data_IF_233982373374
#
_entry.id   IF_233982373374
#
_cell.length_a   1.000
_cell.length_b   1.000
_cell.length_c   1.000
_cell.angle_alpha   90.00
_cell.angle_beta   90.00
_cell.angle_gamma   90.00
#
_symmetry.space_group_name_H-M   'P 1'
#
loop_
_entity.id
_entity.type
_entity.pdbx_description
1 polymer ?
#
# COMPACT_ATOMS: atom_id res chain seq x y z
N UNK A 1 2.67 -23.87 2.55
CA UNK A 1 1.57 -24.75 3.43
C UNK A 1 0.42 -24.43 2.90
N UNK A 2 -0.07 -23.16 3.25
CA UNK A 2 -1.79 -22.92 2.91
C UNK A 2 -2.07 -23.06 1.55
N UNK A 3 -1.21 -22.94 0.36
CA UNK A 3 -1.40 -23.65 -1.14
C UNK A 3 -1.49 -24.69 -1.03
N UNK A 4 -0.81 -25.85 -0.48
CA UNK A 4 -1.15 -27.06 -0.67
C UNK A 4 -2.30 -27.23 0.47
N UNK A 5 -2.72 -27.02 1.55
CA UNK A 5 -4.25 -27.46 1.68
C UNK A 5 -5.53 -26.25 1.02
N UNK A 6 -5.06 -26.05 0.38
CA UNK A 6 -5.98 -25.25 -0.35
C UNK A 6 -6.12 -26.18 -1.79
N UNK A 7 -4.95 -26.56 -2.43
CA UNK A 7 -5.24 -27.26 -2.93
C UNK A 7 -5.18 -28.80 -3.13
N UNK A 8 -5.30 -29.33 -1.95
CA UNK A 8 -6.26 -30.33 -0.79
C UNK A 8 -4.25 -31.73 -1.68
N UNK A 9 -3.46 -31.08 -1.41
CA UNK A 9 -2.34 -32.35 -2.06
C UNK A 9 -1.34 -31.63 -0.84
N UNK A 10 -0.66 -32.78 -0.43
CA UNK A 10 0.56 -32.81 0.80
C UNK A 10 1.65 -31.96 0.42
N UNK A 11 2.07 -30.92 0.97
CA UNK A 11 3.16 -30.17 0.92
C UNK A 11 4.31 -31.41 -0.38
N UNK A 12 5.02 -30.21 -1.02
CA UNK A 12 6.07 -31.18 -1.80
C UNK A 12 7.29 -30.83 -0.89
N UNK A 13 8.64 -31.90 -1.23
CA UNK A 13 9.63 -31.67 -1.07
C UNK A 13 10.26 -30.67 -0.79
N UNK A 14 10.52 -29.85 -1.95
CA UNK A 14 11.29 -28.57 -2.06
C UNK A 14 10.06 -27.20 -1.46
N UNK A 15 9.22 -27.42 -1.16
CA UNK A 15 8.34 -26.81 -0.11
C UNK A 15 8.49 -26.95 1.32
N UNK A 16 8.79 -28.27 1.64
CA UNK A 16 9.07 -28.25 2.56
C UNK A 16 10.63 -27.68 3.54
N UNK A 17 11.64 -28.27 2.13
CA UNK A 17 12.53 -27.25 2.30
C UNK A 17 12.84 -26.14 2.58
N UNK A 18 12.16 -25.32 1.62
CA UNK A 18 11.90 -23.67 1.59
C UNK A 18 11.51 -23.17 3.53
N UNK A 19 10.51 -24.32 4.04
CA UNK A 19 10.03 -24.00 5.13
C UNK A 19 11.06 -24.18 6.37
N UNK A 20 12.11 -25.26 5.79
CA UNK A 20 12.92 -25.67 6.83
C UNK A 20 13.87 -24.27 6.90
N UNK A 21 14.43 -24.00 5.44
CA UNK A 21 15.06 -22.50 5.51
C UNK A 21 14.90 -21.60 5.90
N UNK A 22 13.81 -21.14 5.93
CA UNK A 22 12.91 -19.43 6.80
C UNK A 22 12.83 -20.42 8.41
N UNK A 23 12.24 -21.29 8.44
CA UNK A 23 12.17 -21.03 9.76
C UNK A 23 13.07 -21.69 10.81
N UNK A 24 13.87 -22.73 10.02
CA UNK A 24 14.93 -22.91 11.06
C UNK A 24 16.40 -22.47 11.32
N UNK A 25 16.44 -22.00 12.24
CA UNK A 25 17.98 -21.80 12.87
C UNK A 25 18.92 -22.45 12.96
N UNK A 26 18.88 -24.05 13.45
CA UNK A 26 19.04 -24.44 13.75
C UNK A 26 19.22 -26.26 13.43
N UNK A 27 18.31 -26.31 12.35
CA UNK A 27 17.65 -27.54 12.20
C UNK A 27 16.32 -27.65 12.74
N UNK A 28 15.33 -28.32 12.78
CA UNK A 28 14.01 -29.07 13.05
C UNK A 28 14.22 -30.35 13.85
N UNK A 29 13.68 -30.36 14.93
CA UNK A 29 14.12 -31.62 16.28
C UNK A 29 12.27 -32.40 16.71
N UNK A 30 12.50 -33.57 16.24
CA UNK A 30 11.17 -34.12 17.16
C UNK A 30 11.53 -34.86 18.52
N UNK A 31 12.81 -34.30 19.12
CA UNK A 31 12.63 -34.90 20.09
C UNK A 31 11.65 -34.59 21.53
N UNK A 32 11.49 -33.13 21.70
CA UNK A 32 10.54 -33.24 22.16
C UNK A 32 9.21 -33.69 22.45
N UNK A 33 8.62 -34.01 21.09
CA UNK A 33 7.47 -34.70 20.51
C UNK A 33 7.48 -36.30 20.96
N UNK A 34 8.92 -36.94 20.91
CA UNK A 34 9.36 -38.16 21.28
C UNK A 34 9.44 -38.18 22.39
N UNK A 35 9.22 -37.05 23.75
CA UNK A 35 9.46 -37.37 24.69
C UNK A 35 11.36 -37.53 25.20
N UNK A 36 12.00 -37.12 24.56
CA UNK A 36 13.59 -37.23 24.57
C UNK A 36 13.78 -35.67 25.28
N UNK A 37 14.49 -36.04 26.35
CA UNK A 37 15.09 -34.77 27.46
C UNK A 37 16.78 -34.73 27.15
N UNK A 38 17.39 -34.02 26.30
CA UNK A 38 18.26 -34.20 25.86
C UNK A 38 18.91 -32.93 25.16
N UNK A 39 20.43 -33.02 24.77
CA UNK A 39 21.18 -32.08 23.75
C UNK A 39 20.42 -32.18 22.41
N UNK A 40 19.77 -33.55 22.39
CA UNK A 40 19.19 -33.92 21.12
C UNK A 40 17.80 -33.20 20.91
N UNK A 41 17.48 -32.29 21.53
CA UNK A 41 16.28 -31.44 21.87
C UNK A 41 16.99 -29.82 21.19
N UNK A 42 17.92 -29.90 20.87
CA UNK A 42 18.43 -28.64 20.32
C UNK A 42 19.92 -28.72 18.67
N UNK A 43 19.00 -28.14 17.93
CA UNK A 43 19.44 -28.43 16.83
C UNK A 43 20.78 -27.61 16.67
N UNK A 44 21.18 -28.46 15.54
CA UNK A 44 22.82 -28.41 15.70
C UNK A 44 23.49 -27.22 14.56
N UNK A 45 23.83 -25.76 14.68
CA UNK A 45 23.96 -24.68 14.13
C UNK A 45 24.75 -24.98 13.23
N UNK A 46 24.47 -24.85 11.66
CA UNK A 46 25.54 -25.15 11.13
C UNK A 46 26.08 -23.74 10.44
N UNK A 47 27.46 -23.55 11.02
CA UNK A 47 28.28 -22.48 10.33
C UNK A 47 28.20 -21.87 8.59
N UNK A 48 27.57 -21.55 7.85
CA UNK A 48 27.84 -20.98 6.86
C UNK A 48 26.12 -21.02 5.58
N UNK A 49 25.66 -21.60 6.74
CA UNK A 49 24.35 -22.32 5.58
C UNK A 49 23.13 -21.07 5.86
N UNK A 50 23.61 -19.90 6.16
CA UNK A 50 22.27 -18.96 5.86
C UNK A 50 22.15 -18.62 4.88
N UNK A 51 20.34 -18.70 4.54
CA UNK A 51 20.22 -18.43 3.49
C UNK A 51 19.70 -17.06 2.98
N UNK A 52 20.53 -17.02 2.40
CA UNK A 52 20.96 -15.39 2.01
C UNK A 52 20.34 -15.25 0.92
N UNK A 53 20.11 -15.69 -0.22
CA UNK A 53 19.54 -15.62 -1.11
C UNK A 53 18.26 -15.78 -1.00
N UNK A 54 17.50 -16.61 0.01
CA UNK A 54 16.00 -16.73 0.33
C UNK A 54 15.43 -15.41 0.81
N UNK A 55 16.66 -14.67 1.68
CA UNK A 55 16.49 -13.42 2.40
C UNK A 55 16.50 -12.17 1.59
N UNK A 56 16.92 -12.68 0.54
CA UNK A 56 17.16 -11.52 -0.50
C UNK A 56 16.14 -11.22 -1.64
N UNK A 57 15.54 -12.84 -1.94
CA UNK A 57 14.01 -12.76 -2.55
C UNK A 57 13.03 -12.59 -1.64
N UNK A 58 13.01 -12.88 -0.36
CA UNK A 58 11.44 -12.38 0.44
C UNK A 58 11.83 -10.70 0.86
N UNK A 59 12.76 -10.43 1.15
CA UNK A 59 13.15 -8.68 0.94
C UNK A 59 12.45 -8.02 0.02
N UNK A 60 12.94 -8.69 -1.70
CA UNK A 60 12.19 -8.38 -2.98
C UNK A 60 10.96 -8.38 -3.08
N UNK A 61 10.58 -8.89 -2.42
CA UNK A 61 9.10 -8.96 -2.09
C UNK A 61 8.13 -7.92 -1.81
N UNK A 62 8.88 -7.45 -0.65
CA UNK A 62 8.08 -6.08 -0.07
C UNK A 62 9.08 -4.61 -0.27
N UNK A 63 10.48 -4.77 -0.82
CA UNK A 63 10.86 -3.45 -0.84
C UNK A 63 10.12 -3.03 -1.88
N UNK A 64 10.30 -3.42 -2.90
CA UNK A 64 9.66 -3.30 -4.58
C UNK A 64 8.46 -3.46 -4.97
N UNK A 65 7.92 -4.33 -3.85
CA UNK A 65 6.46 -4.87 -4.21
C UNK A 65 5.43 -3.94 -4.14
N UNK A 66 4.50 -3.58 -5.33
CA UNK A 66 3.57 -3.02 -5.19
C UNK A 66 2.34 -3.23 -4.99
N UNK A 67 2.72 -3.95 -3.33
CA UNK A 67 1.69 -4.77 -2.93
C UNK A 67 0.52 -3.86 -2.35
N UNK A 68 -0.75 -4.61 -3.03
CA UNK A 68 -2.07 -4.64 -2.37
C UNK A 68 -2.36 -3.26 -2.35
N UNK A 69 -2.00 -1.83 -3.47
CA UNK A 69 -2.64 -0.56 -3.36
C UNK A 69 -4.02 -0.89 -3.42
N UNK A 70 -4.62 -0.19 -2.44
CA UNK A 70 -6.16 0.44 -2.49
C UNK A 70 -6.40 0.69 -3.62
N UNK A 71 -7.73 0.45 -4.50
CA UNK A 71 -7.86 1.15 -5.84
C UNK A 71 -8.94 2.44 -4.93
N UNK A 72 -8.23 3.67 -5.94
CA UNK A 72 -9.23 5.28 -5.21
C UNK A 72 -9.17 5.92 -6.82
N UNK A 73 -10.34 6.38 -6.84
CA UNK A 73 -10.92 7.23 -7.58
C UNK A 73 -11.05 8.59 -7.01
N UNK A 74 -10.61 9.68 -7.62
CA UNK A 74 -10.02 11.01 -7.38
C UNK A 74 -10.76 12.11 -8.18
N UNK A 75 -11.78 12.88 -7.81
CA UNK A 75 -12.53 14.32 -8.27
C UNK A 75 -11.76 15.40 -7.43
N UNK A 76 -11.86 16.33 -8.59
CA UNK A 76 -10.94 17.99 -8.28
C UNK A 76 -12.26 18.70 -9.36
N UNK A 77 -12.18 19.69 -8.51
CA UNK A 77 -12.87 20.76 -8.60
C UNK A 77 -12.23 22.34 -8.65
N UNK A 78 -12.07 22.62 -9.77
CA UNK A 78 -11.46 24.29 -9.82
C UNK A 78 -11.58 25.52 -10.37
N UNK A 79 -12.19 26.45 -9.89
CA UNK A 79 -13.40 27.59 -10.37
C UNK A 79 -12.68 28.71 -9.76
N UNK A 80 -12.84 29.62 -10.52
CA UNK A 80 -12.68 31.07 -10.42
C UNK A 80 -13.08 31.67 -8.58
N UNK A 81 -12.28 31.99 -7.94
CA UNK A 81 -12.79 32.86 -6.80
C UNK A 81 -13.20 31.72 -5.69
N UNK A 82 -13.06 30.11 -5.91
CA UNK A 82 -13.01 29.04 -5.04
C UNK A 82 -11.81 28.94 -4.74
N UNK A 83 -11.54 27.94 -3.50
CA UNK A 83 -10.84 27.13 -3.14
C UNK A 83 -11.02 25.96 -4.29
N UNK A 84 -9.82 25.39 -4.42
CA UNK A 84 -9.19 24.21 -5.41
C UNK A 84 -9.91 23.08 -4.62
N UNK A 85 -10.97 21.96 -4.93
CA UNK A 85 -11.46 21.30 -4.00
C UNK A 85 -11.15 19.71 -4.54
N UNK A 86 -10.44 18.77 -3.78
CA UNK A 86 -10.44 17.37 -3.86
C UNK A 86 -11.59 16.55 -3.54
N UNK A 87 -11.74 15.48 -3.85
CA UNK A 87 -12.29 14.48 -3.14
C UNK A 87 -11.88 13.25 -3.54
N UNK A 88 -11.34 11.84 -2.52
CA UNK A 88 -11.00 10.83 -3.00
C UNK A 88 -11.99 9.92 -2.18
N UNK A 89 -12.08 9.00 -3.02
CA UNK A 89 -13.30 8.01 -3.09
C UNK A 89 -12.38 6.30 -2.89
N UNK A 90 -12.41 5.51 -1.83
CA UNK A 90 -12.19 4.23 -1.98
C UNK A 90 -13.12 3.31 -2.52
N UNK A 91 -13.02 1.97 -2.59
CA UNK A 91 -13.58 0.74 -3.13
C UNK A 91 -15.10 0.89 -2.23
N UNK A 92 -14.86 0.97 -0.97
CA UNK A 92 -15.66 0.75 0.24
C UNK A 92 -16.80 1.74 0.46
N UNK A 93 -16.56 2.76 -0.24
CA UNK A 93 -17.40 3.93 -0.80
C UNK A 93 -16.98 5.46 0.28
N UNK A 94 -15.90 4.71 1.35
CA UNK A 94 -15.22 6.07 2.25
C UNK A 94 -14.97 7.16 1.52
N UNK A 95 -15.15 8.40 1.49
CA UNK A 95 -14.86 9.80 0.72
C UNK A 95 -14.44 10.90 1.82
N UNK A 96 -13.07 11.15 1.21
CA UNK A 96 -12.75 12.26 2.27
C UNK A 96 -12.41 13.62 1.10
N UNK A 97 -12.48 15.08 1.78
CA UNK A 97 -12.69 16.22 1.04
C UNK A 97 -11.12 16.81 1.66
N UNK A 98 -11.09 17.21 0.18
CA UNK A 98 -9.65 18.51 0.96
C UNK A 98 -10.06 20.27 -0.04
N UNK A 99 -9.73 20.90 0.57
CA UNK A 99 -9.58 22.30 0.07
C UNK A 99 -7.98 22.89 -0.05
N UNK A 100 -7.80 23.47 -1.06
CA UNK A 100 -6.68 24.06 -1.10
C UNK A 100 -6.54 25.76 -1.36
N UNK A 101 -5.63 26.31 -2.29
CA UNK A 101 -5.67 27.63 -2.49
C UNK A 101 -6.70 27.84 -3.35
N UNK A 102 -6.90 29.28 -3.52
CA UNK A 102 -8.11 29.51 -4.55
C UNK A 102 -6.58 29.67 -5.76
N UNK A 103 -7.42 29.47 -7.16
CA UNK A 103 -6.67 29.35 -8.02
C UNK A 103 -6.57 30.89 -8.12
N UNK A 104 -5.66 31.42 -9.40
CA UNK A 104 -5.64 32.78 -9.81
C UNK A 104 -5.78 32.93 -11.13
N UNK A 105 -6.00 33.64 -12.01
CA UNK A 105 -5.82 34.12 -13.40
C UNK A 105 -5.02 34.14 -13.89
N UNK A 106 -4.31 33.08 -14.90
CA UNK A 106 -3.35 32.94 -15.77
C UNK A 106 -2.69 33.71 -16.45
N UNK A 107 -1.21 34.18 -16.03
CA UNK A 107 -0.23 34.91 -16.43
C UNK A 107 0.11 34.45 -17.75
N UNK A 108 0.65 33.63 -17.99
CA UNK A 108 1.34 32.49 -19.11
C UNK A 108 0.57 31.42 -19.55
N UNK A 109 0.57 30.75 -18.89
CA UNK A 109 0.19 29.18 -19.04
C UNK A 109 -0.86 28.56 -18.49
N UNK A 110 -2.63 28.70 -18.76
CA UNK A 110 -3.60 27.99 -18.06
C UNK A 110 -3.21 26.69 -17.50
N UNK A 111 -3.97 26.13 -16.33
CA UNK A 111 -3.93 24.90 -16.11
C UNK A 111 -4.84 23.98 -16.84
N UNK A 112 -4.48 22.96 -17.07
CA UNK A 112 -5.46 22.42 -18.31
C UNK A 112 -6.06 21.18 -17.30
N UNK A 113 -6.95 20.65 -17.61
CA UNK A 113 -7.65 19.56 -17.18
C UNK A 113 -7.03 18.02 -17.31
N UNK A 114 -5.82 17.78 -18.21
CA UNK A 114 -5.05 16.95 -18.40
C UNK A 114 -3.84 16.90 -17.37
N UNK A 115 -3.40 18.16 -17.29
CA UNK A 115 -2.43 18.46 -16.25
C UNK A 115 -2.59 17.89 -14.81
N UNK A 116 -3.86 18.78 -14.58
CA UNK A 116 -4.52 18.42 -13.28
C UNK A 116 -4.96 16.59 -13.41
N UNK A 117 -5.87 16.04 -14.40
CA UNK A 117 -5.57 14.61 -14.15
C UNK A 117 -4.25 13.42 -14.35
N UNK A 118 -3.19 14.69 -14.82
CA UNK A 118 -1.92 13.44 -14.82
C UNK A 118 -1.11 13.92 -13.41
N UNK A 119 -1.35 15.04 -12.61
CA UNK A 119 -0.81 15.07 -11.39
C UNK A 119 -1.67 14.55 -10.03
N UNK A 120 -2.72 14.36 -10.36
CA UNK A 120 -3.75 14.13 -9.15
C UNK A 120 -3.26 12.24 -9.29
N UNK A 121 -3.27 11.69 -10.31
CA UNK A 121 -2.92 10.17 -10.43
C UNK A 121 -1.83 9.69 -10.23
N UNK A 122 -0.81 10.65 -9.91
CA UNK A 122 0.86 10.05 -9.14
C UNK A 122 0.31 9.79 -7.88
N UNK A 123 0.07 8.71 -7.76
CA UNK A 123 -0.08 7.83 -6.05
C UNK A 123 0.73 7.47 -5.57
N UNK A 124 2.15 7.38 -6.08
CA UNK A 124 3.17 6.52 -5.40
C UNK A 124 3.72 6.92 -4.32
N UNK A 125 4.50 5.75 -3.63
CA UNK A 125 4.71 6.18 -2.10
C UNK A 125 3.56 6.33 -0.99
N UNK A 126 2.34 6.01 -1.65
CA UNK A 126 1.48 5.77 -0.83
C UNK A 126 0.47 4.36 -1.00
N UNK A 127 -0.26 4.03 -0.22
CA UNK A 127 -0.81 2.49 -0.40
C UNK A 127 -2.21 2.94 -0.76
N UNK A 128 -2.32 3.31 -1.73
CA UNK A 128 -3.13 3.82 -2.90
C UNK A 128 -2.73 3.55 -4.16
N UNK A 129 -3.72 3.34 -5.00
CA UNK A 129 -3.73 3.41 -6.67
C UNK A 129 -4.83 3.95 -6.96
N UNK A 130 -4.29 4.90 -8.43
CA UNK A 130 -5.40 5.78 -8.87
C UNK A 130 -6.27 5.18 -9.77
N UNK A 131 -7.11 4.58 -9.64
CA UNK A 131 -8.30 4.00 -10.88
C UNK A 131 -8.52 5.11 -11.90
N UNK A 132 -9.14 6.33 -11.32
CA UNK A 132 -9.54 6.83 -12.20
C UNK A 132 -9.17 8.32 -11.69
N UNK A 133 -9.42 9.85 -12.11
CA UNK A 133 -9.20 10.78 -11.81
C UNK A 133 -9.98 11.32 -12.75
N UNK A 134 -10.93 12.04 -12.41
CA UNK A 134 -12.02 13.16 -12.76
C UNK A 134 -12.04 14.44 -12.61
N UNK A 135 -11.11 15.62 -13.37
CA UNK A 135 -11.09 16.83 -13.26
C UNK A 135 -11.91 18.04 -13.71
N UNK A 136 -13.10 18.91 -13.09
CA UNK A 136 -13.19 19.92 -13.95
C UNK A 136 -12.56 21.23 -13.75
N UNK A 137 -11.81 22.01 -14.52
CA UNK A 137 -10.92 22.83 -14.41
C UNK A 137 -11.80 23.76 -15.50
N UNK A 138 -12.01 24.97 -14.42
CA UNK A 138 -12.44 26.16 -15.55
C UNK A 138 -11.44 26.92 -16.25
N UNK A 139 -11.50 27.66 -17.38
CA UNK A 139 -10.63 27.71 -18.24
C UNK A 139 -9.95 28.94 -18.01
N UNK A 140 -8.69 29.46 -18.36
CA UNK A 140 -8.03 30.77 -17.86
C UNK A 140 -7.59 30.71 -16.51
N UNK A 141 -7.34 30.16 -15.67
CA UNK A 141 -6.96 29.45 -14.00
C UNK A 141 -5.26 28.94 -14.20
N UNK A 142 -5.02 29.78 -12.70
CA UNK A 142 -3.30 28.87 -12.68
C UNK A 142 -3.39 28.48 -11.34
N UNK A 143 -2.56 27.27 -11.05
CA UNK A 143 -2.69 27.03 -9.55
C UNK A 143 -1.31 26.38 -9.83
N UNK A 144 -0.02 26.55 -8.21
CA UNK A 144 0.55 25.91 -8.60
C UNK A 144 0.92 24.41 -8.67
N UNK A 145 1.60 23.62 -9.08
CA UNK A 145 1.27 22.33 -8.89
C UNK A 145 2.00 21.25 -7.89
N UNK A 146 2.84 22.41 -7.50
CA UNK A 146 2.79 21.88 -5.68
C UNK A 146 1.64 22.04 -4.43
N UNK A 147 1.05 22.71 -4.70
CA UNK A 147 -0.37 22.78 -4.38
C UNK A 147 -1.23 22.12 -4.67
N UNK A 148 -1.18 21.02 -5.83
CA UNK A 148 -2.30 20.17 -6.25
C UNK A 148 -1.52 18.82 -5.64
N UNK A 149 0.05 18.70 -5.30
CA UNK A 149 0.57 18.05 -4.76
C UNK A 149 0.11 17.57 -3.18
N UNK A 150 0.41 19.04 -2.73
CA UNK A 150 0.00 18.87 -1.14
C UNK A 150 -1.91 18.45 -0.90
N UNK A 151 -2.29 19.19 -1.65
CA UNK A 151 -4.41 18.52 -1.72
C UNK A 151 -4.39 17.21 -1.83
N UNK A 152 -3.55 16.53 -2.81
CA UNK A 152 -3.09 15.19 -3.11
C UNK A 152 -3.01 14.56 -1.64
N UNK A 153 -1.62 14.82 -1.07
CA UNK A 153 -1.05 14.22 -0.30
C UNK A 153 -2.37 14.07 1.38
N UNK A 154 -2.47 15.04 1.17
CA UNK A 154 -3.18 15.79 2.61
C UNK A 154 -4.77 14.62 2.32
N UNK A 155 -5.50 14.82 1.33
CA UNK A 155 -6.74 13.62 1.12
C UNK A 155 -6.07 12.14 1.44
N UNK A 156 -5.19 11.78 0.30
CA UNK A 156 -4.81 10.47 0.72
C UNK A 156 -4.13 10.22 2.43
N UNK A 157 -3.81 10.81 3.16
CA UNK A 157 -3.72 10.89 4.38
C UNK A 157 -4.77 10.59 5.33
N UNK A 158 -5.75 11.39 5.32
CA UNK A 158 -7.06 11.98 5.56
C UNK A 158 -7.73 10.14 5.47
N UNK A 159 -8.05 9.75 4.24
CA UNK A 159 -8.29 9.05 3.95
C UNK A 159 -7.97 7.61 4.41
N UNK A 160 -6.53 7.57 4.84
CA UNK A 160 -6.09 6.45 5.68
C UNK A 160 -6.31 6.60 7.26
N UNK A 161 -5.91 7.67 7.35
CA UNK A 161 -6.85 7.89 9.02
C UNK A 161 -8.16 7.60 9.26
N UNK A 162 -8.81 7.98 8.22
CA UNK A 162 -10.68 7.40 8.26
C UNK A 162 -10.87 5.63 8.04
N UNK A 163 -9.84 5.22 7.32
CA UNK A 163 -9.80 3.70 7.37
C UNK A 163 -9.14 2.61 8.53
N UNK A 164 -8.92 3.44 8.92
CA UNK A 164 -7.70 3.10 10.72
C UNK A 164 -8.73 3.27 11.55
N UNK A 165 -9.69 3.79 11.73
CA UNK A 165 -10.92 4.09 12.64
C UNK A 165 -11.65 3.16 13.14
N UNK A 166 -11.39 2.79 14.31
CA UNK A 166 -12.25 1.67 14.39
C UNK A 166 -13.56 1.40 14.60
N UNK A 167 -14.08 0.89 14.17
CA UNK A 167 -15.91 0.42 14.18
C UNK A 167 -16.29 0.85 15.58
N UNK A 168 -17.39 1.97 15.48
CA UNK A 168 -17.73 1.69 17.04
C UNK A 168 -18.67 1.18 17.31
N UNK A 169 -18.40 0.30 18.76
CA UNK A 169 -19.34 -0.85 18.51
C UNK A 169 -20.33 -0.57 19.42
N UNK A 170 -21.81 -0.10 18.61
CA UNK A 170 -23.11 -0.51 19.48
C UNK A 170 -23.13 -1.37 20.68
N UNK A 171 -22.52 -1.15 22.06
CA UNK A 171 -23.09 -1.96 22.77
C UNK A 171 -24.68 -1.81 23.04
N UNK A 172 -25.77 -2.83 22.69
CA UNK A 172 -26.40 -3.20 23.02
C UNK A 172 -27.12 -3.65 24.11
#
# INVERSE_FOLDING_TARGET
YARALKEGRSPTQAELDALEQVFSRQGFTDSYFMGQKGPEMFGTRQEGKEPKELYAQARATYENGENRKEPVKIYAMIQAGQPARIAVEDKEGRMVHGEGPVPEAARNVPLTREKVEGQLSRTGGTPYSCQKVTAKVEEGLSLPLSALNDLRRRALEDLSVQRQALPQRRVE
#
